data_IF_131840107447
#
_entry.id   IF_131840107447
#
_cell.length_a   1.000
_cell.length_b   1.000
_cell.length_c   1.000
_cell.angle_alpha   90.00
_cell.angle_beta   90.00
_cell.angle_gamma   90.00
#
_symmetry.space_group_name_H-M   'P 1'
#
loop_
_entity.id
_entity.type
_entity.pdbx_description
1 polymer ?
#
# COMPACT_ATOMS: atom_id res chain seq x y z
N UNK A 1 15.77 -4.71 -9.88
CA UNK A 1 14.24 -4.30 -10.41
C UNK A 1 13.44 -5.69 -11.53
N UNK A 2 14.31 -6.34 -11.76
CA UNK A 2 13.34 -7.88 -12.66
C UNK A 2 12.79 -8.19 -11.56
N UNK A 3 13.41 -8.63 -10.89
CA UNK A 3 12.82 -9.69 -9.55
C UNK A 3 11.72 -8.92 -8.47
N UNK A 4 11.62 -7.38 -8.29
CA UNK A 4 10.43 -7.04 -7.78
C UNK A 4 9.47 -6.53 -8.41
N UNK A 5 10.05 -6.52 -9.93
CA UNK A 5 8.57 -6.02 -10.88
C UNK A 5 8.01 -7.59 -11.62
N UNK A 6 8.46 -8.69 -10.91
CA UNK A 6 7.89 -10.10 -11.14
C UNK A 6 7.02 -10.87 -10.52
N UNK A 7 7.46 -10.20 -8.73
CA UNK A 7 6.79 -10.52 -7.82
C UNK A 7 5.67 -9.72 -7.74
N UNK A 8 5.86 -7.92 -8.01
CA UNK A 8 4.51 -6.95 -8.18
C UNK A 8 3.67 -7.83 -8.87
N UNK A 9 4.00 -7.77 -10.36
CA UNK A 9 3.36 -8.57 -11.48
C UNK A 9 2.63 -10.26 -10.64
N UNK A 10 2.74 -11.18 -9.82
CA UNK A 10 2.26 -12.21 -9.77
C UNK A 10 1.58 -12.18 -8.34
N UNK A 11 1.80 -10.61 -7.99
CA UNK A 11 0.73 -10.30 -6.45
C UNK A 11 -0.63 -9.62 -6.81
N UNK A 12 0.19 -8.85 -7.72
CA UNK A 12 -1.06 -7.98 -8.71
C UNK A 12 -2.44 -9.35 -9.54
N UNK A 13 -1.64 -10.40 -10.18
CA UNK A 13 -2.34 -11.07 -10.55
C UNK A 13 -3.30 -12.19 -9.50
N UNK A 14 -2.40 -12.55 -8.51
CA UNK A 14 -3.18 -13.18 -7.23
C UNK A 14 -4.53 -12.30 -6.98
N UNK A 15 -4.18 -10.76 -6.71
CA UNK A 15 -5.04 -10.02 -5.60
C UNK A 15 -6.25 -9.91 -6.92
N UNK A 16 -6.07 -9.90 -8.46
CA UNK A 16 -6.51 -9.99 -9.69
C UNK A 16 -7.95 -11.38 -9.71
N UNK A 17 -7.00 -12.16 -9.22
CA UNK A 17 -8.08 -13.59 -8.98
C UNK A 17 -9.51 -13.35 -8.59
N UNK A 18 -9.64 -11.89 -7.34
CA UNK A 18 -11.28 -11.70 -7.07
C UNK A 18 -11.86 -10.73 -7.97
N UNK A 19 -13.02 -11.04 -8.53
CA UNK A 19 -13.57 -10.23 -8.82
C UNK A 19 -13.72 -8.67 -8.30
N UNK A 20 -14.22 -8.32 -7.52
CA UNK A 20 -14.12 -7.01 -7.06
C UNK A 20 -13.05 -6.58 -6.81
N UNK A 21 -11.85 -7.08 -6.65
CA UNK A 21 -10.65 -6.08 -6.89
C UNK A 21 -10.32 -5.88 -8.55
N UNK A 22 -10.36 -4.51 -8.62
CA UNK A 22 -9.81 -3.92 -10.28
C UNK A 22 -8.75 -3.04 -10.14
N UNK A 23 -7.92 -3.53 -11.08
CA UNK A 23 -6.86 -3.16 -11.25
C UNK A 23 -6.57 -1.69 -12.21
N UNK A 24 -6.59 -0.36 -11.72
CA UNK A 24 -6.72 0.28 -12.58
C UNK A 24 -4.52 0.53 -13.42
N UNK A 25 -4.71 0.62 -14.42
CA UNK A 25 -3.79 0.86 -15.22
C UNK A 25 -3.24 2.04 -15.27
N UNK A 26 -3.89 3.36 -15.07
CA UNK A 26 -3.82 4.63 -15.03
C UNK A 26 -3.16 5.05 -13.83
N UNK A 27 -2.90 4.14 -12.63
CA UNK A 27 -2.37 4.48 -11.25
C UNK A 27 -1.51 3.47 -11.40
N UNK A 28 -1.03 2.74 -11.45
CA UNK A 28 0.17 1.90 -11.01
C UNK A 28 0.38 1.01 -12.52
N UNK A 29 1.35 0.63 -13.32
CA UNK A 29 2.19 -0.43 -14.15
C UNK A 29 3.10 -1.48 -13.73
N UNK A 30 3.01 -2.30 -13.78
CA UNK A 30 4.55 -3.13 -13.52
C UNK A 30 5.43 -3.76 -15.14
N UNK A 31 5.83 -2.78 -15.55
CA UNK A 31 6.27 -3.14 -16.68
C UNK A 31 7.73 -3.38 -16.65
N UNK A 32 8.18 -4.71 -17.28
CA UNK A 32 9.84 -4.93 -17.00
C UNK A 32 10.46 -4.54 -16.28
N UNK A 33 11.23 -3.43 -16.32
CA UNK A 33 12.06 -2.98 -15.07
C UNK A 33 11.65 -1.95 -14.41
N UNK A 34 10.59 -1.27 -15.03
CA UNK A 34 9.82 -0.08 -14.09
C UNK A 34 8.62 -0.30 -14.00
N UNK A 35 8.15 0.81 -12.61
CA UNK A 35 6.93 0.50 -12.02
C UNK A 35 6.43 2.21 -12.66
N UNK A 36 5.35 2.49 -13.35
CA UNK A 36 4.99 3.23 -13.96
C UNK A 36 3.77 3.94 -13.14
N UNK A 37 3.41 5.08 -12.76
CA UNK A 37 2.30 5.72 -12.23
C UNK A 37 2.41 7.00 -12.77
N UNK A 38 1.10 8.12 -12.32
CA UNK A 38 1.13 8.97 -12.85
C UNK A 38 1.45 9.85 -13.11
N UNK A 39 3.09 9.54 -11.89
CA UNK A 39 4.11 10.65 -11.80
C UNK A 39 5.51 9.92 -12.18
N UNK A 40 5.32 9.36 -13.69
CA UNK A 40 6.56 8.44 -14.23
C UNK A 40 6.85 7.39 -13.94
N UNK A 41 8.10 6.97 -13.95
CA UNK A 41 8.63 5.82 -12.89
C UNK A 41 9.53 6.20 -11.99
N UNK A 42 8.50 5.18 -10.24
CA UNK A 42 8.98 5.53 -9.14
C UNK A 42 9.99 5.02 -9.02
N UNK A 43 10.48 3.65 -10.35
CA UNK A 43 11.65 2.45 -9.46
C UNK A 43 12.46 3.31 -8.91
N UNK A 44 13.77 4.08 -9.41
CA UNK A 44 14.54 4.99 -8.96
C UNK A 44 14.39 5.04 -7.89
N UNK A 45 13.28 6.17 -7.47
CA UNK A 45 13.06 6.31 -5.94
C UNK A 45 12.71 5.38 -5.08
N UNK A 46 12.14 4.57 -5.27
CA UNK A 46 12.38 3.35 -4.38
C UNK A 46 13.32 2.68 -4.09
N UNK A 47 14.90 2.87 -4.97
CA UNK A 47 15.58 1.97 -5.19
C UNK A 47 16.50 2.63 -4.52
N UNK A 48 16.52 4.13 -4.09
CA UNK A 48 17.86 5.22 -3.96
C UNK A 48 18.05 4.77 -2.33
N UNK A 49 17.30 4.47 -1.67
CA UNK A 49 17.11 4.02 0.09
C UNK A 49 16.41 2.88 0.25
N UNK A 50 17.08 1.69 0.09
CA UNK A 50 16.89 -0.04 0.12
C UNK A 50 17.06 0.05 1.88
N UNK A 51 15.65 -0.94 1.82
CA UNK A 51 15.75 -1.54 3.35
C UNK A 51 16.95 -1.90 3.46
N UNK A 52 17.53 -2.16 5.23
CA UNK A 52 18.63 -3.22 5.75
C UNK A 52 18.50 -4.63 5.83
N UNK A 53 16.83 -4.68 5.77
CA UNK A 53 16.28 -6.13 6.06
C UNK A 53 17.11 -7.29 4.75
N UNK A 54 17.31 -7.98 5.31
CA UNK A 54 17.34 -9.25 3.96
C UNK A 54 16.34 -9.23 2.63
N UNK A 55 16.93 -9.85 1.76
CA UNK A 55 15.92 -10.01 0.49
C UNK A 55 15.35 -11.30 0.97
N UNK A 56 13.82 -11.75 1.08
CA UNK A 56 13.37 -12.21 1.62
C UNK A 56 12.01 -12.81 0.42
N UNK A 57 12.17 -13.92 -0.55
CA UNK A 57 10.94 -14.05 -1.55
C UNK A 57 9.68 -13.88 -1.01
N UNK A 58 8.51 -13.28 -1.53
CA UNK A 58 7.13 -13.29 -0.80
C UNK A 58 7.03 -14.59 -0.89
N UNK A 59 6.26 -14.86 0.33
CA UNK A 59 5.12 -15.83 0.32
C UNK A 59 3.86 -15.71 -0.16
N UNK A 60 4.11 -16.40 -2.30
CA UNK A 60 3.35 -16.27 -3.29
C UNK A 60 2.46 -16.94 -2.89
N UNK A 61 2.77 -18.64 -2.33
CA UNK A 61 1.58 -19.78 -2.11
C UNK A 61 0.60 -19.02 -1.09
N UNK A 62 1.19 -18.70 0.14
CA UNK A 62 0.42 -18.26 1.40
C UNK A 62 -0.26 -16.98 1.27
N UNK A 63 0.01 -16.32 0.05
CA UNK A 63 -0.74 -15.03 -0.56
C UNK A 63 -2.29 -15.71 -1.15
N UNK A 64 -1.72 -16.57 -2.41
CA UNK A 64 -3.18 -16.91 -3.05
C UNK A 64 -4.15 -17.49 -2.34
N UNK A 65 -3.39 -18.31 -1.23
CA UNK A 65 -4.45 -19.42 -0.04
C UNK A 65 -5.14 -18.48 0.46
N UNK A 66 -4.34 -17.03 0.81
CA UNK A 66 -5.65 -15.91 1.41
C UNK A 66 -6.33 -15.18 1.07
N UNK A 67 -6.26 -15.03 -0.33
CA UNK A 67 -7.39 -14.45 -1.49
C UNK A 67 -8.27 -15.26 -1.62
N UNK A 68 -7.99 -16.88 -2.00
CA UNK A 68 -8.99 -17.57 -2.01
C UNK A 68 -9.89 -17.51 -1.38
N UNK A 69 -9.67 -17.80 0.00
CA UNK A 69 -10.35 -18.08 1.07
C UNK A 69 -11.29 -16.73 1.15
N UNK A 70 -10.65 -15.33 1.29
CA UNK A 70 -10.89 -13.97 1.67
C UNK A 70 -12.43 -14.17 0.23
N UNK A 71 -12.16 -14.50 -1.32
CA UNK A 71 -12.81 -14.56 -2.19
C UNK A 71 -14.10 -15.57 -1.85
N UNK A 72 -14.11 -16.82 -1.66
CA UNK A 72 -14.48 -18.02 -1.18
C UNK A 72 -15.90 -17.14 -0.21
N UNK A 73 -15.44 -16.83 0.52
CA UNK A 73 -16.57 -15.77 1.62
C UNK A 73 -16.73 -14.71 1.66
N UNK A 74 -16.81 -14.40 -0.14
CA UNK A 74 -17.06 -13.27 -0.88
C UNK A 74 -17.23 -12.02 0.01
N UNK A 75 -15.55 -11.55 1.00
CA UNK A 75 -15.21 -11.27 1.71
C UNK A 75 -14.41 -9.99 1.52
N UNK A 76 -14.11 -9.76 0.36
CA UNK A 76 -13.07 -8.94 -0.39
C UNK A 76 -14.34 -7.82 -0.74
N UNK A 77 -14.20 -6.17 -0.14
CA UNK A 77 -14.85 -5.42 -0.80
C UNK A 77 -14.17 -4.83 -2.42
N UNK A 78 -13.51 -4.37 -2.34
CA UNK A 78 -12.30 -3.71 -3.25
C UNK A 78 -10.94 -3.72 -3.00
N UNK A 79 -10.09 -3.13 -3.97
CA UNK A 79 -8.65 -2.79 -3.31
C UNK A 79 -8.87 -1.25 -3.35
N UNK A 80 -8.63 -0.78 -2.11
CA UNK A 80 -8.81 0.22 -1.76
C UNK A 80 -7.73 1.07 -2.36
N UNK A 81 -6.16 1.13 -2.11
CA UNK A 81 -5.42 1.85 -2.99
C UNK A 81 -3.68 1.00 -3.06
N UNK A 82 -2.94 1.30 -3.82
CA UNK A 82 -1.87 0.73 -3.65
C UNK A 82 -1.08 2.08 -3.49
N UNK A 83 -0.24 1.71 -2.76
CA UNK A 83 0.96 2.71 -1.58
C UNK A 83 2.51 2.52 -2.03
N UNK A 84 2.66 4.00 -1.72
CA UNK A 84 4.31 3.94 -1.92
C UNK A 84 4.89 4.81 -0.83
N UNK A 85 5.62 4.10 0.01
CA UNK A 85 6.29 4.95 0.94
C UNK A 85 8.04 4.76 0.60
N UNK A 86 8.70 6.05 0.20
CA UNK A 86 9.91 6.11 0.27
C UNK A 86 10.56 7.93 1.14
N UNK A 87 12.17 7.37 0.99
CA UNK A 87 12.69 8.42 1.05
C UNK A 87 12.84 10.22 0.30
N UNK A 88 12.98 11.05 0.85
CA UNK A 88 13.34 12.73 -0.12
C UNK A 88 13.74 13.01 0.71
N UNK A 89 14.72 13.82 0.05
CA UNK A 89 15.26 14.75 0.44
C UNK A 89 14.51 16.42 1.06
N UNK A 90 13.23 16.45 -0.04
CA UNK A 90 12.18 17.45 0.36
C UNK A 90 10.96 16.90 0.65
N UNK A 91 10.04 17.17 1.28
CA UNK A 91 8.41 16.63 1.10
C UNK A 91 8.00 17.84 0.42
N UNK A 92 8.34 19.32 0.58
CA UNK A 92 7.62 20.25 0.28
C UNK A 92 8.71 20.25 -1.41
N UNK A 93 9.76 20.25 -2.00
CA UNK A 93 9.64 19.79 -3.28
C UNK A 93 9.10 18.88 -4.01
N UNK A 94 8.83 17.73 -3.31
CA UNK A 94 8.18 16.50 -4.17
C UNK A 94 7.09 16.79 -4.00
N UNK A 95 6.14 17.09 -3.39
CA UNK A 95 4.60 18.16 -3.05
C UNK A 95 4.55 18.50 -4.88
N UNK A 96 5.41 19.54 -4.80
CA UNK A 96 5.37 20.62 -5.63
C UNK A 96 5.87 19.90 -7.06
N UNK A 97 6.52 18.75 -7.15
CA UNK A 97 6.76 17.69 -8.41
C UNK A 97 5.56 17.05 -8.70
N UNK A 98 4.96 16.57 -7.92
CA UNK A 98 4.02 15.24 -7.90
C UNK A 98 2.51 16.19 -8.76
N UNK A 99 2.20 17.49 -7.67
CA UNK A 99 1.20 18.68 -8.31
C UNK A 99 1.43 18.81 -9.86
N UNK A 100 2.71 19.15 -10.14
CA UNK A 100 3.14 19.17 -11.61
C UNK A 100 2.68 18.26 -12.37
N UNK A 101 3.08 16.99 -12.12
CA UNK A 101 2.88 16.14 -13.11
C UNK A 101 1.43 15.54 -13.23
N UNK A 102 0.63 15.01 -11.86
CA UNK A 102 -0.73 15.05 -11.74
C UNK A 102 -1.21 15.95 -12.74
N UNK A 103 -1.31 17.46 -12.64
CA UNK A 103 -1.96 18.30 -13.67
C UNK A 103 -1.40 18.07 -15.00
N UNK A 104 -1.01 17.39 -15.49
CA UNK A 104 -0.60 16.69 -16.99
C UNK A 104 -1.89 14.79 -16.93
N UNK A 105 -2.52 15.38 -16.20
CA UNK A 105 -3.54 13.80 -16.72
C UNK A 105 -4.74 14.35 -15.62
N UNK A 106 -6.02 13.63 -15.83
CA UNK A 106 -7.19 13.70 -15.74
C UNK A 106 -7.68 13.56 -14.06
N UNK A 107 -6.42 12.94 -13.44
CA UNK A 107 -6.48 12.71 -11.86
C UNK A 107 -6.30 13.78 -11.14
N UNK A 108 -6.49 13.27 -10.24
CA UNK A 108 -6.94 14.64 -8.78
C UNK A 108 -5.90 14.71 -7.58
N UNK A 109 -4.99 14.79 -7.25
CA UNK A 109 -4.64 15.17 -6.17
C UNK A 109 -4.90 15.75 -4.73
N UNK A 110 -4.65 14.56 -3.95
CA UNK A 110 -5.36 15.02 -2.56
C UNK A 110 -4.26 14.81 -1.11
N UNK A 111 -4.37 15.54 -0.24
CA UNK A 111 -3.56 15.38 0.73
C UNK A 111 -4.44 14.96 2.38
N UNK A 112 -4.13 14.44 2.94
CA UNK A 112 -4.44 13.60 3.87
C UNK A 112 -3.47 14.34 5.11
N UNK A 113 -4.56 14.98 6.30
CA UNK A 113 -3.33 15.49 7.68
C UNK A 113 -2.83 14.29 8.29
N UNK A 114 -1.77 14.00 7.99
CA UNK A 114 -1.09 12.98 8.94
C UNK A 114 -0.62 13.36 10.46
N UNK A 115 -0.62 12.70 11.69
CA UNK A 115 -0.06 13.01 12.63
C UNK A 115 1.13 12.17 12.62
N UNK A 116 2.38 11.56 11.91
CA UNK A 116 3.54 11.26 11.35
C UNK A 116 4.13 12.10 10.52
N UNK A 117 5.36 11.75 10.40
CA UNK A 117 6.57 12.57 10.02
C UNK A 117 6.33 12.35 8.13
N UNK A 118 5.32 11.44 7.65
CA UNK A 118 5.26 10.94 6.19
C UNK A 118 4.19 12.44 5.29
N UNK A 119 3.97 12.51 4.62
CA UNK A 119 3.15 13.74 3.83
C UNK A 119 2.33 12.26 3.47
N UNK A 120 1.35 12.60 3.27
CA UNK A 120 0.38 11.73 3.09
C UNK A 120 -0.53 11.88 1.84
N UNK A 121 -0.45 12.10 0.13
CA UNK A 121 -0.95 12.10 -0.28
C UNK A 121 -1.70 10.88 -1.47
N UNK A 122 -2.69 11.11 -1.95
CA UNK A 122 -3.48 10.20 -2.55
C UNK A 122 -3.95 10.74 -3.95
N UNK A 123 -3.92 9.86 -5.43
CA UNK A 123 -3.95 10.18 -6.84
C UNK A 123 -4.94 9.47 -7.08
N UNK A 124 -6.31 9.93 -7.85
CA UNK A 124 -7.19 9.28 -8.02
C UNK A 124 -8.68 10.34 -8.60
N UNK A 125 -9.98 9.50 -7.78
CA UNK A 125 -10.96 10.41 -7.73
C UNK A 125 -11.54 9.60 -6.27
N UNK A 126 -12.30 10.93 -5.78
CA UNK A 126 -12.93 11.10 -4.86
C UNK A 126 -14.60 10.54 -4.81
N UNK A 127 -15.03 11.10 -6.22
CA UNK A 127 -16.65 11.26 -6.50
C UNK A 127 -16.93 9.33 -6.93
N UNK A 128 -15.99 9.24 -7.14
CA UNK A 128 -16.13 7.11 -7.60
C UNK A 128 -15.02 6.94 -6.34
N UNK A 129 -16.18 6.99 -5.32
CA UNK A 129 -15.08 6.52 -4.01
C UNK A 129 -15.05 5.25 -4.04
N UNK A 130 -15.47 4.42 -5.10
CA UNK A 130 -15.22 2.69 -4.55
C UNK A 130 -13.98 2.65 -5.49
N UNK A 131 -13.25 3.32 -6.21
CA UNK A 131 -12.09 2.91 -7.15
C UNK A 131 -11.18 3.27 -6.70
N UNK A 132 -10.46 2.60 -6.72
CA UNK A 132 -8.77 2.36 -6.71
C UNK A 132 -8.37 3.47 -6.40
N UNK A 133 -7.66 4.51 -5.60
CA UNK A 133 -6.44 5.48 -5.31
C UNK A 133 -5.07 4.92 -5.34
N UNK A 134 -3.94 5.88 -5.44
CA UNK A 134 -2.55 5.80 -5.59
C UNK A 134 -2.35 6.51 -4.38
N UNK A 135 -1.72 5.79 -3.47
CA UNK A 135 -1.29 6.60 -2.30
C UNK A 135 0.66 6.89 -2.22
N UNK A 136 0.96 8.26 -2.45
CA UNK A 136 2.27 8.54 -2.03
C UNK A 136 2.53 9.20 -0.61
N UNK A 137 3.55 8.18 0.16
CA UNK A 137 3.91 9.01 1.24
C UNK A 137 5.39 9.50 1.43
N UNK A 138 5.66 10.47 0.51
CA UNK A 138 6.98 10.82 0.75
C UNK A 138 7.52 11.14 1.98
N UNK A 139 8.69 10.32 2.42
CA UNK A 139 9.26 10.94 3.87
C UNK A 139 10.90 12.17 4.13
N UNK A 140 10.51 12.78 4.64
CA UNK A 140 11.57 13.19 4.80
C UNK A 140 12.29 13.08 6.07
N UNK A 141 14.05 12.61 5.74
CA UNK A 141 15.23 12.33 6.73
C UNK A 141 14.57 12.78 8.22
N UNK A 142 13.82 11.49 8.77
CA UNK A 142 13.75 11.56 10.40
C UNK A 142 14.86 11.71 11.09
N UNK A 143 15.22 12.35 12.20
CA UNK A 143 16.19 12.58 13.24
C UNK A 143 15.08 12.43 14.81
N UNK A 144 14.62 10.39 14.78
CA UNK A 144 13.91 10.36 16.29
C UNK A 144 13.42 9.11 15.88
N UNK A 145 12.23 8.56 16.67
CA UNK A 145 11.66 7.84 17.27
C UNK A 145 11.51 6.37 15.77
N UNK A 146 11.64 7.43 14.79
CA UNK A 146 11.77 6.91 13.44
C UNK A 146 12.64 6.14 12.46
N UNK A 147 13.79 6.71 13.09
CA UNK A 147 15.44 6.16 12.55
C UNK A 147 15.38 4.00 13.22
N UNK A 148 14.72 3.71 14.07
CA UNK A 148 14.83 2.79 13.94
C UNK A 148 13.56 1.53 13.81
N UNK A 149 12.65 2.29 12.78
CA UNK A 149 11.41 1.62 12.21
C UNK A 149 11.90 1.87 10.63
N UNK A 150 12.72 2.65 9.86
CA UNK A 150 13.30 2.99 8.74
C UNK A 150 13.50 1.65 8.17
N UNK A 151 13.96 0.78 8.58
CA UNK A 151 14.33 -0.47 7.66
C UNK A 151 12.96 -1.03 7.85
N UNK A 152 11.81 -1.47 8.56
CA UNK A 152 11.13 -2.15 7.97
C UNK A 152 10.03 -1.72 7.54
N UNK A 153 9.89 -0.36 7.38
CA UNK A 153 8.41 0.71 6.75
C UNK A 153 9.46 1.03 5.71
N UNK A 154 10.55 1.67 5.26
CA UNK A 154 11.61 2.30 3.88
C UNK A 154 11.94 1.47 3.77
N UNK A 155 12.29 1.33 2.49
CA UNK A 155 11.04 1.91 1.14
C UNK A 155 10.07 0.81 0.95
N UNK A 156 8.98 1.27 0.97
CA UNK A 156 7.97 0.08 0.86
C UNK A 156 6.62 0.49 -0.16
N UNK A 157 5.78 -1.07 -0.92
CA UNK A 157 4.82 -0.85 -1.76
C UNK A 157 3.51 -1.55 -0.73
N UNK A 158 3.14 -1.37 -0.60
CA UNK A 158 1.48 -1.70 -0.01
C UNK A 158 0.72 -1.72 -0.77
N UNK A 159 -0.47 -2.73 -0.60
CA UNK A 159 -1.60 -3.46 -1.69
C UNK A 159 -2.73 -3.28 -0.43
N UNK A 160 -3.57 -2.23 -0.38
CA UNK A 160 -4.74 -2.40 0.64
C UNK A 160 -5.81 -2.62 0.19
N UNK A 161 -6.32 -3.57 1.20
CA UNK A 161 -7.55 -4.47 0.30
C UNK A 161 -8.70 -4.31 1.37
N UNK A 162 -10.27 -3.77 1.40
CA UNK A 162 -11.12 -3.36 1.99
C UNK A 162 -11.78 -4.95 2.09
N UNK A 163 -12.19 -5.29 3.13
CA UNK A 163 -12.32 -6.57 4.08
C UNK A 163 -13.76 -6.67 4.52
N UNK A 164 -15.34 -7.63 4.73
CA UNK A 164 -16.32 -7.36 5.73
C UNK A 164 -15.67 -7.93 7.06
N UNK A 165 -14.42 -8.57 7.47
CA UNK A 165 -14.05 -8.65 8.60
C UNK A 165 -13.81 -7.75 9.56
N UNK A 166 -13.97 -8.19 10.92
CA UNK A 166 -13.51 -7.39 12.47
C UNK A 166 -12.13 -7.84 12.13
N UNK A 167 -11.09 -7.16 13.55
CA UNK A 167 -9.75 -7.79 13.65
C UNK A 167 -9.37 -9.00 13.83
N UNK A 168 -10.80 -9.38 15.07
CA UNK A 168 -10.21 -10.72 15.42
C UNK A 168 -10.51 -11.82 14.03
N UNK A 169 -11.05 -11.71 13.26
CA UNK A 169 -11.25 -12.58 11.92
C UNK A 169 -10.44 -12.71 11.19
N UNK A 170 -9.71 -11.55 11.19
CA UNK A 170 -8.77 -11.46 10.11
C UNK A 170 -7.53 -12.13 11.01
N UNK A 171 -6.80 -11.56 12.42
CA UNK A 171 -6.36 -12.29 12.77
C UNK A 171 -6.24 -13.89 12.73
N UNK A 172 -7.18 -14.36 13.06
CA UNK A 172 -7.58 -16.11 12.95
C UNK A 172 -7.35 -16.45 11.93
N UNK A 173 -7.87 -15.95 10.59
CA UNK A 173 -7.20 -16.31 9.63
C UNK A 173 -6.01 -16.06 8.82
N UNK A 174 -5.39 -14.85 9.29
CA UNK A 174 -3.66 -14.99 9.09
C UNK A 174 -3.00 -16.16 10.23
N UNK A 175 -3.06 -16.01 10.92
CA UNK A 175 -2.91 -17.59 12.22
C UNK A 175 -2.84 -18.74 11.35
N UNK A 176 -4.20 -19.20 11.48
CA UNK A 176 -4.53 -20.64 10.30
C UNK A 176 -3.75 -20.61 8.97
N UNK A 177 -3.34 -19.47 8.22
CA UNK A 177 -2.59 -19.70 7.32
C UNK A 177 -1.20 -19.63 7.27
N UNK A 178 -0.81 -18.75 8.06
CA UNK A 178 0.98 -18.20 8.03
C UNK A 178 1.59 -19.06 9.34
N UNK A 179 0.32 -19.09 10.58
CA UNK A 179 0.55 -19.77 11.69
C UNK A 179 1.70 -18.90 12.48
N UNK A 180 1.49 -19.26 13.63
CA UNK A 180 1.84 -18.00 15.25
C UNK A 180 3.56 -17.47 14.84
N UNK A 181 4.18 -18.52 13.95
CA UNK A 181 5.66 -17.93 14.36
C UNK A 181 5.88 -17.47 12.47
N UNK A 182 5.38 -17.72 11.66
CA UNK A 182 6.12 -16.63 10.32
C UNK A 182 5.79 -15.66 10.48
N UNK A 183 4.48 -14.62 10.24
CA UNK A 183 3.86 -13.41 10.47
C UNK A 183 3.37 -12.91 11.45
N UNK A 184 3.90 -12.16 11.92
CA UNK A 184 3.37 -11.19 13.21
C UNK A 184 2.74 -10.04 12.68
N UNK A 185 1.24 -9.73 12.14
CA UNK A 185 0.80 -9.00 11.88
C UNK A 185 0.85 -7.42 12.62
N UNK A 186 1.03 -6.38 11.87
CA UNK A 186 0.91 -4.87 12.53
C UNK A 186 -0.39 -4.16 11.90
N UNK A 187 -1.13 -4.16 13.75
CA UNK A 187 -2.22 -3.59 13.50
C UNK A 187 -2.64 -2.31 13.53
N UNK A 188 -2.48 -1.68 12.80
CA UNK A 188 -3.21 0.20 12.81
C UNK A 188 -4.51 0.45 13.22
N UNK A 189 -4.60 1.37 14.77
CA UNK A 189 -5.03 1.26 15.89
C UNK A 189 -5.30 2.42 15.98
N UNK A 190 -6.87 3.45 16.03
CA UNK A 190 -6.70 4.55 16.12
C UNK A 190 -8.18 4.39 17.24
N UNK A 191 -8.19 5.55 18.36
CA UNK A 191 -9.01 5.35 19.61
C UNK A 191 -9.17 3.87 19.68
N UNK A 192 -8.44 3.30 19.95
CA UNK A 192 -8.63 1.66 20.71
C UNK A 192 -9.93 1.10 19.43
N UNK A 193 -9.76 1.27 17.75
CA UNK A 193 -9.88 0.80 17.24
C UNK A 193 -9.15 0.48 16.23
N UNK A 194 -9.02 -1.21 15.76
CA UNK A 194 -8.43 -1.47 14.72
C UNK A 194 -9.11 -1.05 13.45
N UNK A 195 -8.28 -0.64 12.34
CA UNK A 195 -8.98 -0.39 11.11
C UNK A 195 -8.25 -0.77 9.64
N UNK A 196 -6.90 -1.36 10.20
CA UNK A 196 -6.23 -2.45 9.56
C UNK A 196 -5.08 -3.36 10.04
N UNK A 197 -5.54 -4.29 9.41
CA UNK A 197 -3.79 -5.36 9.74
C UNK A 197 -3.17 -5.45 8.86
N UNK A 198 -1.85 -5.10 8.91
CA UNK A 198 -0.65 -5.24 8.04
C UNK A 198 0.06 -6.40 8.01
N UNK A 199 0.53 -6.83 6.60
CA UNK A 199 1.21 -8.60 6.98
C UNK A 199 2.01 -7.70 5.80
N UNK A 200 3.87 -8.26 6.47
CA UNK A 200 4.50 -8.37 5.89
C UNK A 200 4.54 -9.37 5.12
N UNK A 201 5.22 -9.20 3.59
CA UNK A 201 4.74 -10.33 2.46
C UNK A 201 6.17 -10.62 2.66
N UNK A 202 7.16 -9.85 2.53
CA UNK A 202 8.76 -9.94 2.60
C UNK A 202 9.72 -8.46 2.14
N UNK A 203 10.53 -9.31 1.20
CA UNK A 203 11.97 -7.71 1.10
C UNK A 203 12.32 -8.37 -0.03
N UNK A 204 11.76 -7.46 -1.24
CA UNK A 204 12.35 -7.91 -2.52
C UNK A 204 13.58 -6.46 -3.10
N UNK A 205 14.56 -6.89 -3.76
CA UNK A 205 15.45 -5.49 -4.08
C UNK A 205 15.69 -5.09 -3.55
N UNK A 206 15.66 -4.95 -1.74
CA UNK A 206 15.90 -4.22 -0.93
C UNK A 206 14.72 -2.83 -1.20
N UNK A 207 13.36 -3.67 -1.34
CA UNK A 207 11.77 -2.81 -0.69
C UNK A 207 11.25 -3.84 -0.15
N UNK A 208 10.57 -3.38 1.35
CA UNK A 208 9.30 -3.98 1.83
C UNK A 208 8.35 -4.27 1.34
N UNK A 209 7.42 -5.35 0.77
CA UNK A 209 5.86 -5.58 0.37
C UNK A 209 5.15 -5.95 1.62
N UNK A 210 4.45 -4.89 1.48
CA UNK A 210 2.80 -5.73 2.29
C UNK A 210 1.43 -5.59 1.83
N UNK A 211 0.70 -5.88 2.55
CA UNK A 211 -0.80 -6.58 2.27
C UNK A 211 -1.44 -5.55 3.27
N UNK A 212 -1.89 -4.90 3.13
CA UNK A 212 -3.11 -4.28 4.61
C UNK A 212 -4.39 -5.13 3.87
N UNK A 213 -5.19 -5.98 4.83
CA UNK A 213 -6.35 -5.94 5.25
C UNK A 213 -6.90 -5.12 5.94
N UNK A 214 -7.57 -4.42 5.55
CA UNK A 214 -9.02 -3.19 5.86
C UNK A 214 -10.32 -4.15 6.64
N UNK A 215 -10.54 -3.56 8.00
CA UNK A 215 -11.30 -4.14 8.31
C UNK A 215 -12.90 -3.39 8.52
N UNK A 216 -14.02 -3.83 8.37
CA UNK A 216 -15.09 -3.57 8.12
C UNK A 216 -15.56 -2.14 9.28
N UNK A 217 -14.41 -1.65 10.18
CA UNK A 217 -14.35 -0.37 11.06
C UNK A 217 -14.01 0.52 9.87
N UNK A 218 -13.32 0.15 8.56
CA UNK A 218 -13.07 1.83 8.10
C UNK A 218 -14.36 1.96 6.89
N UNK A 219 -14.98 3.07 7.14
CA UNK A 219 -15.72 3.85 6.30
C UNK A 219 -14.54 4.62 5.62
N UNK A 220 -14.22 3.79 4.07
CA UNK A 220 -13.71 4.71 2.91
C UNK A 220 -14.53 5.74 2.65
N UNK A 221 -15.56 5.48 2.14
CA UNK A 221 -16.46 6.50 1.67
C UNK A 221 -16.47 7.85 2.14
N UNK A 222 -16.67 8.05 4.10
CA UNK A 222 -16.84 8.68 5.02
C UNK A 222 -14.97 9.62 4.56
N UNK A 223 -13.96 8.82 4.71
CA UNK A 223 -12.68 8.80 4.28
C UNK A 223 -12.27 9.57 3.00
N UNK A 224 -12.76 9.46 2.33
CA UNK A 224 -12.42 9.81 0.98
C UNK A 224 -13.36 11.56 0.35
N UNK A 225 -14.33 11.32 1.65
CA UNK A 225 -14.97 12.83 1.56
C UNK A 225 -14.61 13.85 2.65
N UNK A 226 -13.86 13.55 3.62
CA UNK A 226 -13.86 14.17 5.38
C UNK A 226 -12.39 14.43 5.39
N UNK A 227 -11.52 13.92 4.81
CA UNK A 227 -9.73 13.24 4.87
C UNK A 227 -9.26 13.84 4.03
N UNK A 228 -9.50 13.41 3.06
CA UNK A 228 -8.73 13.75 2.24
C UNK A 228 -9.33 15.49 1.17
N UNK A 229 -8.36 16.28 1.09
CA UNK A 229 -8.74 17.71 0.97
C UNK A 229 -8.02 18.19 -1.05
N UNK A 230 -8.69 18.15 -1.50
CA UNK A 230 -7.86 18.62 -2.77
C UNK A 230 -6.84 19.76 -3.12
N UNK A 231 -5.39 19.24 -3.34
CA UNK A 231 -4.59 20.16 -4.03
C UNK A 231 -3.95 21.04 -5.34
#
# INVERSE_FOLDING_TARGET
>A
MRNLNNALNEIGMILSSDKNIKWNPDLVQFTGDRIITPIGDVSDILLHHKSKLKDAQTNVSLLSKLIDILSDMNAILRLDHIGFCYLVASQESEKRRIKELVSKTELHLYQEASNDDGLWLFIGNTVEWEESMLELIPVEKTDGQWADWVDYWLPHIQFDVDTKFNSDEIDKMIKDIYGDKTIKPHHIIIDGITYIIRIHLGVIDGVNIFLDLATCARDVKWHREHKLVQI
#
